data_IF_613268767565
#
_entry.id   IF_613268767565
#
_cell.length_a   1.000
_cell.length_b   1.000
_cell.length_c   1.000
_cell.angle_alpha   90.00
_cell.angle_beta   90.00
_cell.angle_gamma   90.00
#
_symmetry.space_group_name_H-M   'P 1'
#
loop_
_entity.id
_entity.type
_entity.pdbx_description
1 polymer ?
#
# COMPACT_ATOMS: atom_id res chain seq x y z
N UNK A 1 -20.82 33.49 -17.64
CA UNK A 1 -19.96 33.92 -17.35
C UNK A 1 -18.49 33.54 -18.34
N UNK A 2 -17.76 34.10 -18.42
CA UNK A 2 -16.52 34.07 -19.92
C UNK A 2 -16.15 32.44 -19.32
N UNK A 3 -14.98 32.15 -20.65
CA UNK A 3 -14.69 30.68 -20.61
C UNK A 3 -13.46 31.07 -19.82
N UNK A 4 -12.66 32.07 -19.30
CA UNK A 4 -11.59 32.45 -19.12
C UNK A 4 -12.13 32.47 -17.11
N UNK A 5 -13.18 33.22 -17.38
CA UNK A 5 -13.63 32.79 -15.23
C UNK A 5 -13.93 31.57 -15.19
N UNK A 6 -14.13 30.69 -16.12
CA UNK A 6 -14.52 29.18 -15.53
C UNK A 6 -13.49 28.46 -15.44
N UNK A 7 -12.46 28.79 -16.57
CA UNK A 7 -11.28 27.75 -16.30
C UNK A 7 -10.01 28.37 -15.29
N UNK A 8 -10.09 29.64 -14.68
CA UNK A 8 -9.84 30.20 -13.56
C UNK A 8 -10.34 29.41 -12.30
N UNK A 9 -11.47 29.77 -11.93
CA UNK A 9 -12.56 28.38 -11.23
C UNK A 9 -11.86 26.95 -10.95
N UNK A 10 -11.79 26.34 -12.35
CA UNK A 10 -11.41 24.79 -12.21
C UNK A 10 -9.69 25.23 -11.86
N UNK A 11 -8.88 25.72 -12.69
CA UNK A 11 -7.59 25.83 -11.87
C UNK A 11 -7.37 26.10 -10.59
N UNK A 12 -8.04 26.76 -9.67
CA UNK A 12 -8.36 27.03 -8.49
C UNK A 12 -8.85 25.42 -7.58
N UNK A 13 -9.85 24.95 -8.02
CA UNK A 13 -10.13 23.85 -7.28
C UNK A 13 -9.16 22.54 -7.69
N UNK A 14 -8.47 22.62 -8.81
CA UNK A 14 -7.62 21.45 -8.89
C UNK A 14 -6.15 21.73 -8.10
N UNK A 15 -5.85 22.80 -8.10
CA UNK A 15 -4.95 23.32 -7.10
C UNK A 15 -5.66 22.71 -5.36
N UNK A 16 -6.37 23.31 -4.96
CA UNK A 16 -7.15 22.70 -3.92
C UNK A 16 -7.50 21.03 -3.76
N UNK A 17 -7.59 20.27 -4.73
CA UNK A 17 -7.45 19.00 -4.44
C UNK A 17 -6.24 18.44 -4.44
N UNK A 18 -5.31 19.56 -5.07
CA UNK A 18 -3.91 18.61 -5.15
C UNK A 18 -3.19 18.93 -3.67
N UNK A 19 -3.55 20.10 -2.62
CA UNK A 19 -3.15 20.37 -1.79
C UNK A 19 -3.69 19.31 -0.57
N UNK A 20 -5.47 19.44 -0.60
CA UNK A 20 -5.68 18.38 0.22
C UNK A 20 -5.78 17.13 0.40
N UNK A 21 -5.18 16.56 -0.97
CA UNK A 21 -4.47 15.02 -1.00
C UNK A 21 -3.05 14.69 -0.85
N UNK A 22 -2.43 15.90 -0.73
CA UNK A 22 -1.21 15.77 -0.27
C UNK A 22 -0.97 16.06 1.73
N UNK A 23 -2.07 16.71 1.97
CA UNK A 23 -1.89 16.74 3.46
C UNK A 23 -2.98 15.62 3.88
N UNK A 24 -3.97 15.05 3.56
CA UNK A 24 -4.59 13.65 3.59
C UNK A 24 -3.76 12.53 3.81
N UNK A 25 -2.34 12.53 2.60
CA UNK A 25 -1.49 11.62 2.49
C UNK A 25 -0.39 11.58 3.36
N UNK A 26 0.05 12.96 3.89
CA UNK A 26 0.81 12.70 5.02
C UNK A 26 0.12 12.25 6.50
N UNK A 27 -0.78 12.93 6.42
CA UNK A 27 -1.75 12.40 8.03
C UNK A 27 -2.19 11.04 7.85
N UNK A 28 -2.42 10.41 7.04
CA UNK A 28 -2.50 8.85 6.67
C UNK A 28 -1.31 8.06 7.09
N UNK A 29 -0.09 8.56 6.73
CA UNK A 29 1.09 8.19 6.95
C UNK A 29 1.11 8.28 8.74
N UNK A 30 1.01 9.81 9.23
CA UNK A 30 1.29 9.81 10.80
C UNK A 30 0.43 8.97 11.12
N UNK A 31 -0.55 8.77 10.89
CA UNK A 31 -1.64 7.70 11.89
C UNK A 31 -1.83 6.28 11.50
N UNK A 32 -0.73 5.69 10.23
CA UNK A 32 -1.11 4.17 9.87
C UNK A 32 -0.25 3.62 10.50
N UNK A 33 -1.28 2.64 11.13
CA UNK A 33 -0.84 1.49 12.08
C UNK A 33 -0.05 -0.11 11.83
N UNK A 34 0.57 -0.75 12.25
CA UNK A 34 1.38 -2.00 11.72
C UNK A 34 -0.32 -2.78 11.22
N UNK A 35 -1.87 -2.67 11.91
CA UNK A 35 -2.60 -3.14 11.79
C UNK A 35 -2.87 -3.43 10.41
N UNK A 36 -3.40 -4.82 9.51
CA UNK A 36 -3.66 -4.71 8.26
C UNK A 36 -5.22 -4.02 8.09
N UNK A 37 -4.87 -3.59 7.29
CA UNK A 37 -6.09 -2.46 6.36
C UNK A 37 -7.32 -4.15 5.98
N UNK A 38 -6.69 -4.90 5.08
CA UNK A 38 -7.89 -6.77 5.11
C UNK A 38 -6.44 -7.49 5.52
N UNK A 39 -7.37 -8.56 5.79
CA UNK A 39 -6.58 -10.10 5.99
C UNK A 39 -7.62 -11.08 5.77
N UNK A 40 -7.34 -12.01 5.45
CA UNK A 40 -7.76 -13.25 4.77
C UNK A 40 -6.84 -14.64 4.46
N UNK A 41 -7.25 -15.59 5.49
CA UNK A 41 -6.94 -17.00 4.68
C UNK A 41 -7.15 -17.31 3.41
N UNK A 42 -6.38 -18.10 2.98
CA UNK A 42 -6.76 -18.09 1.35
C UNK A 42 -5.68 -19.91 1.29
N UNK A 43 -6.51 -20.65 0.94
CA UNK A 43 -6.48 -22.09 0.49
C UNK A 43 -6.56 -22.04 -1.17
N UNK A 44 -5.68 -22.66 -1.77
CA UNK A 44 -5.85 -22.97 -3.06
C UNK A 44 -5.42 -24.69 -3.32
N UNK A 45 -6.03 -25.21 -3.93
CA UNK A 45 -6.47 -26.59 -3.95
C UNK A 45 -4.56 -27.05 -4.30
N UNK A 46 -4.69 -28.51 -3.28
CA UNK A 46 -2.94 -28.86 -3.65
C UNK A 46 -1.94 -28.11 -3.31
N UNK A 47 -2.41 -26.89 -2.19
CA UNK A 47 -1.37 -25.99 -1.75
C UNK A 47 -1.64 -25.93 -0.22
N UNK A 48 -0.55 -25.74 0.29
CA UNK A 48 -0.55 -25.33 1.70
C UNK A 48 -1.82 -23.96 2.05
N UNK A 49 -2.13 -23.82 3.33
CA UNK A 49 -2.77 -22.47 3.46
C UNK A 49 -1.78 -21.51 3.76
N UNK A 50 -2.46 -20.45 3.07
CA UNK A 50 -1.92 -18.98 3.53
C UNK A 50 -2.47 -18.00 4.43
N UNK A 51 -1.87 -16.83 4.99
CA UNK A 51 -2.79 -15.29 5.15
C UNK A 51 -2.09 -14.36 3.86
N UNK A 52 -3.17 -13.87 3.56
CA UNK A 52 -3.16 -12.53 2.63
C UNK A 52 -3.83 -11.45 2.97
N UNK A 53 -2.66 -10.42 3.10
CA UNK A 53 -2.72 -9.32 3.92
C UNK A 53 -2.92 -7.81 3.42
N UNK A 54 -3.23 -6.78 3.37
CA UNK A 54 -2.95 -6.06 2.86
C UNK A 54 -2.24 -4.59 4.13
N UNK A 55 -1.38 -4.05 3.78
CA UNK A 55 -0.77 -2.83 4.77
C UNK A 55 -0.62 -2.17 4.15
N UNK A 56 -0.60 -0.55 4.95
CA UNK A 56 -0.33 0.62 4.08
C UNK A 56 0.94 0.58 4.09
N UNK A 57 1.80 0.89 3.06
CA UNK A 57 0.62 1.97 2.29
C UNK A 57 0.14 0.86 1.14
N UNK A 58 -0.56 0.43 1.02
CA UNK A 58 -0.64 -0.83 -0.28
C UNK A 58 0.19 -1.66 -0.80
N UNK A 59 0.75 -2.15 0.41
CA UNK A 59 1.76 -3.72 0.78
C UNK A 59 0.61 -4.83 0.59
N UNK A 60 0.79 -5.38 -0.35
CA UNK A 60 0.41 -7.24 -0.16
C UNK A 60 0.98 -7.94 0.21
N UNK A 61 1.44 -8.85 1.12
CA UNK A 61 2.04 -9.85 1.46
C UNK A 61 0.94 -11.40 1.68
N UNK A 62 2.03 -12.33 1.57
CA UNK A 62 1.95 -13.44 1.83
C UNK A 62 2.49 -13.88 2.94
N UNK A 63 1.69 -14.72 3.60
CA UNK A 63 2.15 -15.01 4.88
C UNK A 63 1.79 -16.28 5.27
N UNK A 64 2.97 -17.11 6.14
CA UNK A 64 2.57 -18.52 6.62
C UNK A 64 1.77 -18.78 7.50
N UNK A 65 0.50 -18.99 7.86
CA UNK A 65 -0.58 -18.88 8.74
C UNK A 65 -0.15 -19.37 10.26
N UNK A 66 0.85 -20.55 10.19
CA UNK A 66 1.89 -20.95 11.80
C UNK A 66 3.08 -19.95 12.22
N UNK A 67 3.88 -19.80 11.54
CA UNK A 67 4.74 -18.80 12.41
C UNK A 67 4.71 -17.37 11.85
N UNK A 68 3.75 -16.63 10.72
CA UNK A 68 3.69 -15.32 10.25
C UNK A 68 4.67 -14.63 9.48
N UNK A 69 5.52 -15.77 9.00
CA UNK A 69 6.84 -15.09 7.98
C UNK A 69 6.33 -15.02 6.58
N UNK A 70 6.67 -13.83 6.35
CA UNK A 70 6.30 -13.30 4.68
C UNK A 70 7.24 -14.06 3.61
N UNK A 71 6.49 -14.20 2.95
CA UNK A 71 6.37 -15.63 1.86
C UNK A 71 6.48 -15.07 0.64
N UNK A 72 5.85 -14.13 0.25
CA UNK A 72 5.90 -12.72 -0.53
C UNK A 72 5.04 -11.58 -0.23
N UNK A 73 5.80 -10.65 -0.89
CA UNK A 73 5.51 -9.12 -1.05
C UNK A 73 5.51 -8.11 -1.97
N UNK A 74 4.64 -7.31 -2.06
CA UNK A 74 4.60 -6.46 -3.55
C UNK A 74 5.18 -5.20 -2.88
N UNK A 75 4.75 -4.02 -3.78
CA UNK A 75 5.39 -2.63 -3.97
C UNK A 75 4.21 -1.95 -3.60
N UNK A 76 4.65 -0.65 -2.63
CA UNK A 76 3.35 -0.03 -2.76
C UNK A 76 2.54 0.14 -3.66
N UNK A 77 0.70 -0.18 -3.51
CA UNK A 77 0.30 -0.19 -5.13
C UNK A 77 0.59 -0.94 -6.08
N UNK A 78 1.11 -2.00 -6.43
CA UNK A 78 0.99 -2.66 -7.35
C UNK A 78 1.17 -5.00 -6.84
N UNK A 79 0.11 -4.53 -6.33
CA UNK A 79 -0.07 -6.29 -5.83
C UNK A 79 0.50 -7.20 -6.46
N UNK A 80 0.74 -7.17 -7.95
CA UNK A 80 0.87 -8.27 -8.57
C UNK A 80 2.41 -8.37 -8.60
N UNK A 81 3.54 -6.88 -8.24
CA UNK A 81 4.91 -7.22 -8.60
C UNK A 81 5.26 -7.99 -7.30
N UNK A 82 6.46 -9.04 -7.42
CA UNK A 82 7.44 -8.80 -6.33
C UNK A 82 7.88 -7.89 -5.76
N UNK A 83 8.13 -7.79 -4.55
CA UNK A 83 8.94 -6.27 -4.21
C UNK A 83 10.52 -6.31 -4.35
N UNK A 84 11.20 -5.46 -5.46
CA UNK A 84 12.33 -5.75 -5.57
C UNK A 84 13.15 -6.03 -4.23
N UNK A 85 14.27 -6.59 -4.54
CA UNK A 85 15.16 -7.73 -3.46
C UNK A 85 14.37 -7.96 -2.49
N UNK A 86 13.35 -8.99 -2.34
CA UNK A 86 12.46 -9.81 -1.66
C UNK A 86 13.51 -10.84 -1.31
N UNK A 87 13.97 -11.69 -0.01
CA UNK A 87 14.77 -12.54 0.15
C UNK A 87 13.26 -13.60 1.25
N UNK A 88 12.98 -14.60 0.66
CA UNK A 88 12.36 -16.00 1.35
C UNK A 88 12.95 -15.39 2.71
N UNK A 89 12.55 -16.18 3.74
CA UNK A 89 13.23 -16.95 5.23
C UNK A 89 13.89 -15.58 5.66
N UNK A 90 13.88 -13.94 5.51
CA UNK A 90 13.83 -13.06 5.83
C UNK A 90 12.86 -12.65 6.76
N UNK A 91 13.07 -12.15 8.27
CA UNK A 91 12.69 -11.45 8.79
C UNK A 91 11.80 -10.12 7.80
N UNK A 92 10.79 -10.34 7.78
CA UNK A 92 10.28 -8.93 6.95
C UNK A 92 11.01 -7.68 6.81
N UNK A 93 11.79 -7.32 5.92
CA UNK A 93 12.62 -6.36 6.51
C UNK A 93 12.02 -5.00 5.83
N UNK A 94 11.78 -4.32 7.06
CA UNK A 94 11.29 -2.73 6.66
C UNK A 94 12.77 -2.56 5.93
N UNK A 95 12.41 -1.98 4.35
CA UNK A 95 12.86 -1.05 3.74
C UNK A 95 13.20 0.01 4.09
N UNK A 96 14.70 0.30 5.21
CA UNK A 96 15.27 1.39 5.15
C UNK A 96 15.45 2.02 4.02
N UNK A 97 14.83 3.27 3.54
CA UNK A 97 15.25 4.49 2.81
C UNK A 97 16.77 4.44 2.05
N UNK A 98 16.03 4.67 0.51
CA UNK A 98 17.53 5.19 -0.16
C UNK A 98 16.85 6.49 -0.64
N UNK A 99 17.93 7.04 0.13
CA UNK A 99 18.48 8.59 -0.02
C UNK A 99 17.75 9.47 -1.56
#
# INVERSE_FOLDING_TARGET
MSEAAQKAVYDAAMQAAARNLKHAATFAELYATAAPLFQKRMQRPGSAAVIVRFIWPGVLQVCDPKTGEVLAQSGPGNPQQLSYGFKPGGAAGYLKDNE
#
